data_IF_703702769644
#
_entry.id   IF_703702769644
#
_cell.length_a   1.000
_cell.length_b   1.000
_cell.length_c   1.000
_cell.angle_alpha   90.00
_cell.angle_beta   90.00
_cell.angle_gamma   90.00
#
_symmetry.space_group_name_H-M   'P 1'
#
loop_
_entity.id
_entity.type
_entity.pdbx_description
1 polymer ?
#
# COMPACT_ATOMS: atom_id res chain seq x y z
N UNK A 1 -0.93 13.65 20.63
CA UNK A 1 0.63 13.46 21.57
C UNK A 1 0.48 11.95 20.85
N UNK A 2 0.98 11.31 19.63
CA UNK A 2 0.77 9.58 19.69
C UNK A 2 2.66 9.60 19.54
N UNK A 3 2.78 8.64 20.62
CA UNK A 3 3.98 8.57 20.65
C UNK A 3 4.67 6.75 19.83
N UNK A 4 5.32 6.99 18.59
CA UNK A 4 5.51 5.83 18.32
C UNK A 4 6.84 4.81 19.46
N UNK A 5 6.28 3.99 19.37
CA UNK A 5 7.16 2.91 20.10
C UNK A 5 7.46 2.45 19.10
N UNK A 6 9.08 2.18 18.95
CA UNK A 6 9.99 0.77 18.17
C UNK A 6 10.04 -0.07 19.35
N UNK A 7 9.53 -1.30 18.94
CA UNK A 7 10.16 -2.68 20.01
C UNK A 7 10.62 -3.75 18.49
N UNK A 8 11.95 -3.98 19.36
CA UNK A 8 12.49 -4.95 18.08
C UNK A 8 11.82 -6.38 18.81
N UNK A 9 11.41 -7.08 17.53
CA UNK A 9 10.77 -8.75 18.20
C UNK A 9 12.03 -9.60 17.41
N UNK A 10 12.88 -10.26 18.03
CA UNK A 10 13.35 -11.98 17.48
C UNK A 10 12.51 -12.88 17.39
N UNK A 11 12.35 -13.23 16.63
CA UNK A 11 11.59 -14.75 16.66
C UNK A 11 12.07 -15.47 17.03
N UNK A 12 11.86 -15.68 18.27
CA UNK A 12 12.37 -17.20 19.10
C UNK A 12 11.02 -18.22 18.49
N UNK A 13 10.86 -19.11 17.81
CA UNK A 13 9.51 -20.41 17.49
C UNK A 13 10.68 -21.30 18.36
N UNK A 14 9.90 -22.10 19.27
CA UNK A 14 9.91 -23.18 19.49
C UNK A 14 9.30 -23.91 21.17
N UNK A 15 7.96 -23.91 21.06
CA UNK A 15 7.20 -25.51 21.02
C UNK A 15 6.94 -25.72 22.42
N UNK A 16 6.08 -25.53 23.07
CA UNK A 16 5.40 -26.66 23.88
C UNK A 16 4.72 -27.86 23.27
N UNK A 17 5.56 -29.27 23.69
CA UNK A 17 4.47 -30.10 23.44
C UNK A 17 5.78 -31.28 24.66
N UNK A 18 5.67 -31.83 25.85
CA UNK A 18 5.98 -32.72 26.05
C UNK A 18 5.42 -32.79 27.61
N UNK A 19 4.20 -34.07 27.29
CA UNK A 19 3.96 -35.02 28.01
C UNK A 19 3.25 -36.30 27.56
N UNK A 20 3.87 -37.22 27.62
CA UNK A 20 3.37 -38.88 27.40
C UNK A 20 3.83 -39.50 25.82
N UNK A 21 5.33 -40.31 25.70
CA UNK A 21 5.08 -41.48 25.18
C UNK A 21 4.98 -41.93 23.90
N UNK A 22 5.74 -42.03 23.75
CA UNK A 22 5.89 -43.96 22.63
C UNK A 22 5.87 -43.19 20.87
N UNK A 23 6.99 -43.27 20.49
CA UNK A 23 7.16 -43.55 18.47
C UNK A 23 6.71 -42.46 17.51
N UNK A 24 7.21 -41.98 17.49
CA UNK A 24 7.59 -41.16 16.15
C UNK A 24 7.31 -41.92 15.09
N UNK A 25 6.19 -42.12 13.78
CA UNK A 25 6.20 -42.31 12.41
C UNK A 25 5.46 -41.26 11.63
N UNK A 26 6.46 -40.66 10.87
CA UNK A 26 6.07 -39.91 9.40
C UNK A 26 5.01 -38.60 9.65
N UNK A 27 5.69 -37.85 9.89
CA UNK A 27 5.07 -36.66 9.82
C UNK A 27 5.69 -36.34 8.44
N UNK A 28 4.19 -36.54 7.40
CA UNK A 28 4.17 -36.12 6.02
C UNK A 28 3.88 -34.88 5.55
N UNK A 29 5.07 -33.71 5.53
CA UNK A 29 4.85 -32.54 5.30
C UNK A 29 4.41 -32.60 3.64
N UNK A 30 3.50 -32.45 3.84
CA UNK A 30 2.65 -31.91 1.98
C UNK A 30 3.34 -30.67 1.62
N UNK A 31 3.95 -30.93 0.96
CA UNK A 31 4.41 -29.65 -0.11
C UNK A 31 3.80 -29.73 -0.90
N UNK A 32 2.51 -28.78 -0.36
CA UNK A 32 1.75 -28.01 -1.69
C UNK A 32 2.38 -27.31 -2.25
N UNK A 33 3.43 -27.17 -3.32
CA UNK A 33 3.55 -25.87 -3.82
C UNK A 33 1.97 -25.52 -4.93
N UNK A 34 1.49 -24.52 -4.64
CA UNK A 34 1.05 -23.76 -5.16
C UNK A 34 1.46 -23.04 -6.12
N UNK A 35 1.71 -23.58 -7.49
CA UNK A 35 2.01 -22.58 -8.87
C UNK A 35 0.64 -21.80 -9.19
N UNK A 36 1.14 -20.40 -8.33
CA UNK A 36 0.49 -19.29 -8.90
C UNK A 36 1.03 -19.04 -10.24
N UNK A 37 0.31 -19.14 -10.84
CA UNK A 37 0.11 -18.75 -12.55
C UNK A 37 0.20 -16.91 -12.13
N UNK A 38 1.03 -16.24 -11.80
CA UNK A 38 1.40 -14.62 -11.73
C UNK A 38 0.71 -14.73 -13.27
N UNK A 39 -0.68 -13.95 -12.84
CA UNK A 39 -1.45 -13.31 -14.41
C UNK A 39 -0.75 -12.42 -14.17
N UNK A 40 0.31 -12.06 -15.47
CA UNK A 40 0.65 -10.24 -15.52
C UNK A 40 -0.53 -9.73 -15.74
N UNK A 41 -0.63 -8.55 -14.75
CA UNK A 41 -1.55 -7.70 -15.13
C UNK A 41 -1.08 -6.84 -16.38
N UNK A 42 -0.94 -7.34 -17.60
CA UNK A 42 -1.03 -6.78 -18.88
C UNK A 42 -2.16 -5.73 -19.11
N UNK A 43 -1.35 -4.45 -18.75
CA UNK A 43 -2.48 -3.40 -19.32
C UNK A 43 -3.26 -3.84 -20.50
N UNK A 44 -4.35 -4.12 -20.92
CA UNK A 44 -5.16 -4.48 -22.46
C UNK A 44 -5.60 -2.76 -22.31
N UNK A 45 -5.10 -2.33 -22.60
CA UNK A 45 -5.58 -0.86 -23.10
C UNK A 45 -6.48 -1.08 -24.47
N UNK A 46 -7.87 -1.08 -24.28
CA UNK A 46 -9.00 -0.86 -24.47
C UNK A 46 -9.18 0.45 -24.76
N UNK A 47 -8.33 0.94 -25.27
CA UNK A 47 -9.21 2.25 -26.42
C UNK A 47 -9.90 3.64 -25.40
N UNK A 48 -9.49 3.77 -24.48
CA UNK A 48 -9.43 4.98 -23.30
C UNK A 48 -8.53 5.29 -22.45
N UNK A 49 -8.00 6.19 -22.61
CA UNK A 49 -6.52 7.08 -22.02
C UNK A 49 -6.33 6.66 -20.66
N UNK A 50 -4.73 7.00 -20.24
CA UNK A 50 -3.49 6.61 -19.56
C UNK A 50 -3.65 5.06 -19.36
N UNK A 51 -2.58 4.30 -20.00
CA UNK A 51 -1.72 3.01 -19.42
C UNK A 51 -1.02 3.77 -17.81
N UNK A 52 -1.03 2.98 -17.00
CA UNK A 52 -0.67 3.10 -15.53
C UNK A 52 0.56 2.81 -16.04
N UNK A 53 1.33 3.75 -16.59
CA UNK A 53 2.67 3.68 -16.15
C UNK A 53 2.89 3.93 -14.85
N UNK A 54 4.14 3.04 -14.45
CA UNK A 54 4.41 3.28 -12.67
C UNK A 54 3.38 2.78 -12.28
N UNK A 55 2.93 1.59 -12.00
CA UNK A 55 2.57 1.31 -10.87
C UNK A 55 3.60 0.52 -9.53
N UNK A 56 2.82 1.51 -8.33
CA UNK A 56 3.80 1.17 -7.17
C UNK A 56 3.37 0.37 -6.19
N UNK A 57 2.12 0.19 -5.88
CA UNK A 57 1.64 -0.17 -5.09
C UNK A 57 -0.16 -0.52 -5.18
N UNK A 58 -0.35 -1.84 -4.47
CA UNK A 58 -1.69 -2.44 -4.85
C UNK A 58 -2.87 -2.97 -3.35
N UNK A 59 -4.08 -2.87 -3.42
CA UNK A 59 -4.49 -3.32 -2.18
C UNK A 59 -6.07 -4.40 -2.38
N UNK A 60 -6.33 -4.97 -2.33
CA UNK A 60 -7.67 -5.59 -2.61
C UNK A 60 -8.56 -4.91 -1.48
N UNK A 61 -9.63 -4.67 -2.49
CA UNK A 61 -10.66 -3.71 -1.93
C UNK A 61 -11.91 -4.93 -0.64
N UNK A 62 -11.36 -4.22 0.40
CA UNK A 62 -12.38 -4.89 1.78
C UNK A 62 -13.87 -4.64 1.67
N UNK A 63 -14.49 -4.09 0.86
CA UNK A 63 -16.19 -3.86 0.81
C UNK A 63 -16.73 -3.77 -0.58
N UNK A 64 -15.54 -3.86 -1.78
CA UNK A 64 -16.50 -3.67 -2.62
C UNK A 64 -16.45 -4.88 -3.71
N UNK A 65 -17.52 -5.15 -4.44
CA UNK A 65 -17.44 -6.16 -5.35
C UNK A 65 -18.44 -5.16 -6.32
N UNK A 66 -18.03 -5.54 -7.57
CA UNK A 66 -18.58 -4.69 -9.00
C UNK A 66 -18.62 -5.93 -10.25
N UNK A 67 -19.89 -5.72 -11.27
CA UNK A 67 -19.59 -6.53 -12.21
C UNK A 67 -19.39 -8.07 -11.58
N UNK A 68 -20.18 -8.80 -10.52
CA UNK A 68 -19.40 -9.75 -9.80
C UNK A 68 -18.12 -10.00 -9.75
N UNK A 69 -17.30 -9.27 -9.29
CA UNK A 69 -15.86 -9.48 -9.27
C UNK A 69 -15.20 -8.73 -8.12
N UNK A 70 -14.08 -8.93 -7.22
CA UNK A 70 -13.18 -8.48 -7.05
C UNK A 70 -12.85 -6.99 -7.10
N UNK A 71 -12.24 -6.29 -6.18
CA UNK A 71 -12.09 -5.08 -6.74
C UNK A 71 -10.38 -4.86 -5.88
N UNK A 72 -9.66 -4.57 -7.20
CA UNK A 72 -8.15 -4.06 -6.31
C UNK A 72 -8.46 -2.39 -6.45
N UNK A 73 -7.89 -1.88 -5.32
CA UNK A 73 -6.98 -0.39 -5.90
C UNK A 73 -6.03 -0.88 -6.46
N UNK A 74 -5.17 0.56 -7.52
CA UNK A 74 -3.46 0.47 -7.23
C UNK A 74 -3.08 2.43 -7.44
N UNK A 75 -2.01 2.34 -6.93
CA UNK A 75 -1.85 3.52 -6.81
C UNK A 75 -0.17 3.83 -8.06
N UNK A 76 -0.31 5.02 -8.43
CA UNK A 76 0.43 4.84 -9.77
C UNK A 76 1.02 6.23 -9.25
N UNK A 77 2.93 6.70 -9.32
CA UNK A 77 3.45 7.64 -9.52
C UNK A 77 3.68 8.84 -10.56
N UNK A 78 3.61 7.97 -11.56
CA UNK A 78 3.81 8.82 -13.37
C UNK A 78 2.47 9.73 -13.37
N UNK A 79 2.73 10.76 -13.72
CA UNK A 79 1.88 12.04 -14.29
C UNK A 79 0.93 12.61 -13.24
N UNK A 80 0.41 12.31 -12.99
CA UNK A 80 -0.37 12.52 -11.84
C UNK A 80 -0.99 11.36 -10.54
N UNK A 81 -0.46 11.76 -9.54
CA UNK A 81 -0.99 10.66 -8.83
C UNK A 81 -2.25 10.54 -8.12
N UNK A 82 -2.45 9.42 -8.54
CA UNK A 82 -4.23 9.01 -8.51
C UNK A 82 -4.13 7.76 -8.08
N UNK A 83 -5.90 7.47 -6.90
CA UNK A 83 -5.94 6.00 -6.98
C UNK A 83 -7.04 5.04 -8.03
N UNK A 84 -6.54 4.28 -7.98
CA UNK A 84 -7.39 3.52 -9.13
C UNK A 84 -8.53 2.44 -8.99
N UNK A 85 -9.56 2.08 -9.30
CA UNK A 85 -10.11 0.62 -8.58
C UNK A 85 -10.20 -0.35 -10.52
N UNK A 86 -9.70 -1.38 -10.55
CA UNK A 86 -9.62 -2.34 -11.11
C UNK A 86 -10.57 -3.65 -10.89
N UNK A 87 -11.50 -4.12 -11.89
CA UNK A 87 -11.67 -5.47 -11.51
C UNK A 87 -10.56 -6.45 -11.72
N UNK A 88 -10.76 -7.16 -10.66
CA UNK A 88 -9.76 -8.13 -9.92
C UNK A 88 -9.81 -9.20 -10.92
N UNK A 89 -10.44 -9.57 -11.62
CA UNK A 89 -10.80 -10.67 -12.65
C UNK A 89 -10.14 -9.82 -14.31
N UNK A 90 -11.38 -9.40 -14.66
CA UNK A 90 -11.26 -8.16 -15.81
C UNK A 90 -10.33 -7.85 -16.36
N UNK A 91 -9.28 -7.17 -15.05
CA UNK A 91 -8.32 -5.97 -14.98
C UNK A 91 -8.95 -5.03 -15.81
N UNK A 92 -10.43 -4.37 -15.96
CA UNK A 92 -11.50 -3.22 -16.54
C UNK A 92 -11.31 -1.94 -15.49
N UNK A 93 -11.00 -1.00 -15.64
CA UNK A 93 -10.88 0.04 -14.68
C UNK A 93 -12.34 0.35 -14.34
N UNK A 94 -12.41 0.58 -12.78
CA UNK A 94 -13.88 0.91 -12.38
C UNK A 94 -14.16 2.23 -12.08
N UNK A 95 -13.36 2.93 -11.51
CA UNK A 95 -12.84 4.00 -10.85
C UNK A 95 -11.70 4.43 -10.99
N UNK A 96 -11.50 6.18 -10.55
CA UNK A 96 -10.51 7.19 -10.26
C UNK A 96 -10.82 7.60 -8.98
N UNK A 97 -9.75 7.73 -8.21
CA UNK A 97 -9.80 8.66 -7.18
C UNK A 97 -8.96 10.20 -7.00
N UNK A 98 -9.03 10.98 -6.75
CA UNK A 98 -8.08 12.12 -7.11
C UNK A 98 -8.42 12.85 -5.67
N UNK A 99 -7.28 12.95 -5.15
CA UNK A 99 -7.13 13.64 -3.72
C UNK A 99 -6.89 15.09 -4.36
N UNK A 100 -7.89 16.37 -3.84
CA UNK A 100 -8.06 17.32 -4.58
C UNK A 100 -6.76 18.18 -4.04
N UNK A 101 -6.42 18.57 -4.76
CA UNK A 101 -4.59 19.31 -4.01
C UNK A 101 -3.98 17.99 -3.52
N UNK A 102 -3.51 17.08 -3.65
CA UNK A 102 -2.54 16.42 -3.29
C UNK A 102 -1.20 17.57 -2.54
N UNK A 103 -1.41 17.87 -1.39
CA UNK A 103 -1.00 18.68 -0.11
C UNK A 103 -0.18 19.28 -0.45
N UNK A 104 1.01 19.10 -1.50
CA UNK A 104 2.09 19.87 -1.58
C UNK A 104 2.22 19.71 -3.19
N UNK A 105 2.97 20.87 -3.95
CA UNK A 105 3.23 21.01 -5.14
C UNK A 105 4.61 20.17 -5.16
N UNK A 106 5.49 19.57 -4.03
CA UNK A 106 6.81 19.07 -4.48
C UNK A 106 7.35 17.29 -3.79
N UNK A 107 5.76 16.93 -3.89
CA UNK A 107 5.86 15.38 -3.51
C UNK A 107 4.96 14.82 -4.10
N UNK A 108 4.92 13.83 -5.58
CA UNK A 108 4.11 12.91 -5.79
C UNK A 108 4.49 11.39 -6.29
N UNK A 109 5.51 11.33 -5.19
CA UNK A 109 6.52 9.78 -5.41
C UNK A 109 5.50 8.51 -4.56
N UNK A 110 4.16 8.63 -5.25
CA UNK A 110 3.31 7.49 -4.20
C UNK A 110 3.55 6.29 -4.49
N UNK A 111 4.13 5.67 -3.58
CA UNK A 111 4.84 4.32 -3.38
C UNK A 111 4.29 3.17 -3.18
N UNK A 112 3.48 3.21 -2.10
CA UNK A 112 2.59 2.11 -1.76
C UNK A 112 1.15 2.19 -0.85
N UNK A 113 0.53 1.46 -1.11
CA UNK A 113 -1.33 1.36 -0.90
C UNK A 113 -1.16 0.25 -0.14
N UNK A 114 -1.98 0.91 1.04
CA UNK A 114 -2.62 -0.13 2.36
C UNK A 114 -3.83 -0.09 2.29
N UNK A 115 -4.54 -1.01 3.06
CA UNK A 115 -6.03 -1.17 3.10
C UNK A 115 -6.10 -1.59 4.94
N UNK A 116 -6.81 -1.05 5.39
CA UNK A 116 -7.26 -1.11 6.53
C UNK A 116 -8.14 -0.41 7.40
N UNK A 117 -8.66 -0.91 8.99
CA UNK A 117 -9.63 -0.06 9.23
C UNK A 117 -9.46 1.22 9.90
N UNK A 118 -10.33 2.22 10.10
CA UNK A 118 -10.14 3.25 10.48
C UNK A 118 -11.69 3.23 11.23
N UNK A 119 -12.10 5.07 11.65
CA UNK A 119 -13.13 5.90 12.57
C UNK A 119 -14.72 5.24 12.14
N UNK A 120 -14.54 5.10 10.68
CA UNK A 120 -15.77 4.95 9.92
C UNK A 120 -15.73 3.42 9.29
N UNK A 121 -15.12 2.33 9.37
CA UNK A 121 -15.45 1.28 8.85
C UNK A 121 -13.59 1.05 8.12
N UNK A 122 -13.40 1.44 6.75
CA UNK A 122 -12.26 0.80 5.63
C UNK A 122 -11.75 1.84 5.15
N UNK A 123 -10.48 2.51 5.64
CA UNK A 123 -9.49 3.39 4.70
C UNK A 123 -8.60 2.81 3.67
N UNK A 124 -8.44 3.35 3.10
CA UNK A 124 -7.13 3.51 1.79
C UNK A 124 -6.02 4.48 2.73
N UNK A 125 -4.86 4.24 2.45
CA UNK A 125 -3.55 4.98 3.17
C UNK A 125 -2.38 4.53 2.41
N UNK A 126 -2.72 5.61 1.23
CA UNK A 126 -1.48 6.06 0.25
C UNK A 126 -0.44 6.39 0.85
N UNK A 127 1.20 5.86 0.47
CA UNK A 127 2.07 6.64 0.44
C UNK A 127 2.78 7.17 0.28
N UNK A 128 2.91 8.60 0.37
CA UNK A 128 4.09 9.83 -0.11
C UNK A 128 5.02 9.68 0.58
N UNK A 129 6.24 8.41 0.19
CA UNK A 129 6.92 7.98 0.55
C UNK A 129 8.53 8.29 0.06
N UNK A 130 8.65 8.13 -1.81
CA UNK A 130 9.74 8.36 -2.28
C UNK A 130 10.19 9.61 -1.84
N UNK A 131 11.36 9.46 -2.31
CA UNK A 131 12.34 10.56 -2.22
C UNK A 131 13.34 10.01 -3.43
N UNK A 132 12.69 10.54 -4.78
CA UNK A 132 13.72 10.34 -6.00
C UNK A 132 15.02 11.45 -6.19
N UNK A 133 14.88 12.44 -5.25
CA UNK A 133 15.60 13.53 -4.88
C UNK A 133 16.54 12.88 -4.55
N UNK A 134 16.67 11.96 -3.36
CA UNK A 134 17.64 11.92 -2.40
C UNK A 134 19.15 11.43 -2.91
N UNK A 135 20.08 12.09 -3.96
CA UNK A 135 20.87 11.72 -4.80
C UNK A 135 21.97 12.68 -3.92
N UNK A 136 22.59 11.50 -2.70
CA UNK A 136 23.89 11.76 -2.27
C UNK A 136 24.29 10.93 -1.23
N UNK A 137 25.04 9.87 -0.91
CA UNK A 137 26.02 9.68 0.05
C UNK A 137 26.12 9.71 1.19
N UNK A 138 25.49 11.25 1.84
CA UNK A 138 24.73 11.59 3.25
C UNK A 138 23.37 12.08 3.41
N UNK A 139 22.60 12.00 2.17
CA UNK A 139 21.66 12.55 2.32
C UNK A 139 21.02 14.27 2.23
N UNK A 140 22.02 14.11 1.46
CA UNK A 140 21.35 15.90 1.55
C UNK A 140 20.95 16.81 0.19
N UNK A 141 20.41 15.71 -0.65
CA UNK A 141 18.92 15.86 -1.42
C UNK A 141 17.93 15.41 -1.20
N UNK A 142 17.03 16.10 -1.72
CA UNK A 142 15.68 15.77 -1.54
C UNK A 142 14.99 16.20 -0.31
N UNK A 143 13.62 15.57 -0.37
CA UNK A 143 13.19 16.11 1.25
C UNK A 143 13.03 15.36 1.86
N UNK A 144 12.96 15.46 3.66
CA UNK A 144 13.08 14.85 5.03
C UNK A 144 11.50 14.30 5.88
N UNK A 145 10.57 14.99 5.31
CA UNK A 145 9.23 14.62 5.39
C UNK A 145 8.86 14.01 4.28
N UNK A 146 7.56 12.77 4.95
CA UNK A 146 6.86 11.60 4.32
C UNK A 146 5.71 11.82 4.93
N UNK A 147 4.63 11.76 4.16
CA UNK A 147 3.21 11.90 4.41
C UNK A 147 2.61 10.65 3.64
N UNK A 148 1.34 10.34 4.81
CA UNK A 148 0.53 9.04 4.73
C UNK A 148 -0.92 9.84 4.46
N UNK A 149 -1.67 9.64 3.17
CA UNK A 149 -2.97 10.29 3.12
C UNK A 149 -3.86 8.85 3.24
N UNK A 150 -4.46 9.58 4.47
CA UNK A 150 -5.89 8.31 5.07
C UNK A 150 -6.89 8.70 4.50
N UNK A 151 -8.30 7.73 4.37
CA UNK A 151 -9.25 8.53 3.54
C UNK A 151 -10.31 7.32 3.03
N UNK A 152 -11.53 7.41 3.47
CA UNK A 152 -12.57 6.27 3.70
C UNK A 152 -12.22 5.82 2.24
N UNK A 153 -12.73 4.25 2.28
CA UNK A 153 -12.31 3.28 0.74
C UNK A 153 -13.84 3.87 0.10
N UNK A 154 -13.99 4.37 -0.94
CA UNK A 154 -14.96 5.00 -1.64
C UNK A 154 -16.03 3.52 -2.20
N UNK A 155 -17.41 3.72 -1.84
CA UNK A 155 -18.40 2.74 -2.32
C UNK A 155 -18.93 3.04 -3.59
N UNK A 156 -18.49 1.69 -4.81
CA UNK A 156 -18.49 1.47 -5.75
C UNK A 156 -20.20 1.20 -5.95
N UNK A 157 -20.58 1.63 -6.70
CA UNK A 157 -22.00 0.83 -7.40
C UNK A 157 -21.59 -0.71 -7.99
N UNK A 158 -22.53 -1.87 -7.59
CA UNK A 158 -22.75 -2.85 -7.84
C UNK A 158 -22.39 -3.32 -9.02
N UNK A 159 -22.75 -2.37 -10.55
CA UNK A 159 -22.71 -2.45 -11.54
C UNK A 159 -21.78 -1.46 -12.39
N UNK A 160 -20.86 -1.70 -13.00
CA UNK A 160 -20.30 -0.43 -13.26
C UNK A 160 -20.22 -0.43 -15.10
N UNK A 161 -20.74 0.40 -16.05
CA UNK A 161 -20.64 0.06 -17.34
C UNK A 161 -19.36 1.40 -17.90
N UNK A 162 -19.04 2.18 -16.91
CA UNK A 162 -18.25 3.62 -17.38
C UNK A 162 -17.65 3.49 -16.37
N UNK A 163 -16.79 3.94 -16.44
CA UNK A 163 -14.91 4.74 -14.97
C UNK A 163 -16.01 5.85 -14.36
N UNK A 164 -16.08 5.77 -13.15
CA UNK A 164 -16.40 6.96 -12.12
C UNK A 164 -15.34 7.59 -11.77
N UNK A 165 -15.45 8.75 -11.16
CA UNK A 165 -14.23 9.56 -11.41
C UNK A 165 -14.86 10.34 -9.93
N UNK A 166 -14.10 10.51 -8.92
CA UNK A 166 -14.04 10.65 -7.37
C UNK A 166 -13.14 11.70 -6.86
N UNK A 167 -13.86 12.69 -6.32
CA UNK A 167 -12.74 13.75 -6.25
C UNK A 167 -12.85 14.52 -4.32
N UNK A 168 -11.89 13.75 -3.46
CA UNK A 168 -11.45 13.73 -2.16
C UNK A 168 -11.33 15.80 -2.36
N UNK A 169 -11.97 15.78 -0.98
CA UNK A 169 -11.90 17.66 -0.62
C UNK A 169 -10.81 17.31 0.23
N UNK A 170 -10.27 18.20 0.91
CA UNK A 170 -9.34 17.97 1.72
C UNK A 170 -9.61 17.65 3.23
N UNK A 171 -11.30 18.16 3.54
CA UNK A 171 -11.41 17.85 4.50
C UNK A 171 -11.77 16.05 4.78
N UNK A 172 -11.86 15.45 3.91
CA UNK A 172 -11.72 14.04 3.65
C UNK A 172 -10.94 13.63 3.98
N UNK A 173 -9.60 14.23 4.01
CA UNK A 173 -8.20 12.94 3.76
C UNK A 173 -7.30 13.63 4.96
N UNK A 174 -7.20 12.55 5.82
CA UNK A 174 -6.29 12.51 6.81
C UNK A 174 -4.92 12.44 6.68
N UNK A 175 -4.15 13.66 6.96
CA UNK A 175 -2.67 13.79 6.22
C UNK A 175 -1.80 13.35 7.58
N UNK A 176 -1.25 11.86 7.70
CA UNK A 176 -0.18 12.00 8.52
C UNK A 176 1.17 12.67 8.36
N UNK A 177 1.85 13.18 8.72
CA UNK A 177 3.22 13.97 8.49
C UNK A 177 4.50 13.49 9.52
N UNK A 178 5.57 12.68 9.03
CA UNK A 178 6.18 12.19 9.77
C UNK A 178 7.73 12.68 8.71
N UNK A 179 8.92 12.15 9.75
CA UNK A 179 10.19 11.94 9.45
C UNK A 179 11.13 10.88 9.87
N UNK A 180 12.09 10.74 9.62
CA UNK A 180 12.81 9.79 10.15
C UNK A 180 13.51 10.50 11.09
N UNK A 181 13.94 9.85 12.46
CA UNK A 181 14.69 10.69 13.52
C UNK A 181 16.14 9.89 13.69
N UNK A 182 16.14 8.91 12.49
CA UNK A 182 17.53 7.87 12.77
C UNK A 182 18.58 8.46 12.10
N UNK A 183 19.82 8.75 12.55
CA UNK A 183 21.09 9.60 11.83
C UNK A 183 21.26 8.74 10.63
N UNK A 184 21.43 9.26 9.05
CA UNK A 184 21.66 9.16 8.15
C UNK A 184 20.64 8.33 7.46
N UNK A 185 19.30 8.38 7.89
CA UNK A 185 18.06 7.91 6.70
C UNK A 185 17.49 8.98 7.26
N UNK A 186 17.48 10.54 7.06
CA UNK A 186 16.75 11.57 7.11
C UNK A 186 15.77 12.06 6.10
N UNK A 187 16.66 11.20 4.67
CA UNK A 187 15.90 11.39 3.66
C UNK A 187 16.19 9.89 3.03
N UNK A 188 15.68 8.77 3.39
CA UNK A 188 15.40 7.53 2.95
C UNK A 188 14.19 7.65 1.98
N UNK A 189 13.82 6.91 0.99
CA UNK A 189 12.84 6.44 0.36
C UNK A 189 12.06 5.32 0.99
N UNK A 190 11.13 4.86 1.13
CA UNK A 190 10.10 3.84 1.83
C UNK A 190 9.51 3.74 0.04
N UNK A 191 10.05 1.95 -0.05
CA UNK A 191 8.70 1.19 -1.47
C UNK A 191 8.01 0.45 -0.79
N UNK A 192 7.66 -0.16 0.49
CA UNK A 192 6.89 -1.02 0.98
C UNK A 192 6.97 -0.40 2.42
N UNK A 193 5.39 -0.64 2.70
CA UNK A 193 4.72 -0.81 4.07
C UNK A 193 3.98 -2.22 4.35
N UNK A 194 3.42 -2.01 5.85
CA UNK A 194 2.68 -3.08 6.30
C UNK A 194 1.67 -1.94 6.94
N UNK A 195 0.78 -2.21 7.10
CA UNK A 195 -0.10 -1.91 8.08
C UNK A 195 -0.60 -2.94 9.12
N UNK A 196 -0.60 -2.75 10.58
CA UNK A 196 -1.36 -3.46 11.45
C UNK A 196 -2.98 -3.40 11.65
N UNK A 197 -4.08 -3.94 10.87
CA UNK A 197 -5.17 -3.85 11.36
C UNK A 197 -6.34 -3.39 12.52
N UNK A 198 -5.51 -4.46 13.69
CA UNK A 198 -5.51 -4.41 14.94
C UNK A 198 -4.99 -3.34 15.53
N UNK A 199 -3.41 -2.72 15.74
CA UNK A 199 -3.22 -1.85 16.58
C UNK A 199 -3.14 -0.25 15.43
N UNK A 200 -3.80 -0.34 13.90
CA UNK A 200 -3.21 0.71 12.98
C UNK A 200 -1.97 1.13 13.44
N UNK A 201 -0.77 -0.06 13.66
CA UNK A 201 0.53 0.28 13.84
C UNK A 201 1.00 0.50 11.93
N UNK A 202 1.60 1.26 11.16
CA UNK A 202 2.27 1.53 10.17
C UNK A 202 3.88 1.15 10.10
N UNK A 203 3.60 0.27 9.71
CA UNK A 203 5.74 0.28 9.71
C UNK A 203 6.30 0.61 8.28
N UNK A 204 7.23 0.74 7.89
CA UNK A 204 7.96 1.32 6.65
C UNK A 204 9.76 0.37 6.35
N UNK A 205 9.90 -0.23 5.02
CA UNK A 205 10.64 -0.85 4.65
C UNK A 205 11.32 0.39 4.14
N UNK A 206 12.38 1.01 4.65
CA UNK A 206 13.32 2.11 4.09
C UNK A 206 14.14 1.39 3.54
N UNK A 207 14.29 2.19 2.36
CA UNK A 207 15.63 2.22 1.44
C UNK A 207 16.65 3.08 1.62
N UNK A 208 17.92 2.69 1.64
CA UNK A 208 19.40 3.94 1.47
C UNK A 208 20.24 3.03 1.28
N UNK A 209 21.19 3.81 0.59
CA UNK A 209 22.40 3.56 0.95
C UNK A 209 23.45 3.44 1.52
N UNK A 210 23.12 2.34 2.40
CA UNK A 210 25.12 2.56 3.45
C UNK A 210 25.80 1.86 2.25
N UNK A 211 27.08 2.31 1.62
CA UNK A 211 28.14 1.99 1.28
C UNK A 211 28.63 1.95 2.76
#
# INVERSE_FOLDING_TARGET
MANIKLSFVLAVLNWICLLGGYTVRSAICLKQEYQYKASTIQSHGSGDETTQDEISGIAVSATNVVNSEKVIWVVSDSGSPHVVAFGMSSGKRLASVNIEKAIRNWSKDWEELNIGPCDRGTCLYVMDTGNNEARDKHGHGGHNSRYVYRFEEPELPKEISSVKRYKLAKDDVDVIKFTYDQDGISTADAEASFLDPLTQDLYLSTKWNRE
#
